data_IF_763930357569
#
_entry.id   IF_763930357569
#
_cell.length_a   1.000
_cell.length_b   1.000
_cell.length_c   1.000
_cell.angle_alpha   90.00
_cell.angle_beta   90.00
_cell.angle_gamma   90.00
#
_symmetry.space_group_name_H-M   'P 1'
#
loop_
_entity.id
_entity.type
_entity.pdbx_description
1 polymer ?
#
# COMPACT_ATOMS: atom_id res chain seq x y z
N UNK A 1 3.27 -7.23 8.75
CA UNK A 1 1.66 -7.87 8.84
C UNK A 1 2.02 -8.92 7.37
N UNK A 2 1.43 -9.97 7.56
CA UNK A 2 1.74 -11.40 6.39
C UNK A 2 0.35 -11.29 5.82
N UNK A 3 0.69 -11.54 4.17
CA UNK A 3 -0.27 -11.65 3.74
C UNK A 3 -0.36 -13.77 3.26
N UNK A 4 -0.96 -14.23 2.77
CA UNK A 4 -0.69 -15.60 2.35
C UNK A 4 -0.15 -15.69 0.96
N UNK A 5 -0.34 -14.99 0.45
CA UNK A 5 0.65 -15.05 -0.93
C UNK A 5 2.26 -14.15 -0.95
N UNK A 6 2.71 -13.71 -1.71
CA UNK A 6 4.00 -13.47 -1.91
C UNK A 6 4.00 -11.97 -2.28
N UNK A 7 2.53 -11.31 -2.45
CA UNK A 7 2.54 -10.10 -2.46
C UNK A 7 2.74 -9.33 -0.55
N UNK A 8 3.03 -8.12 -0.87
CA UNK A 8 3.28 -7.66 0.62
C UNK A 8 3.24 -6.01 0.84
N UNK A 9 3.41 -5.44 1.84
CA UNK A 9 2.97 -4.20 2.03
C UNK A 9 4.46 -3.75 3.02
N UNK A 10 5.34 -3.08 2.30
CA UNK A 10 6.57 -2.26 2.64
C UNK A 10 5.41 -1.07 3.78
N UNK A 11 5.27 -1.10 5.06
CA UNK A 11 4.68 -0.26 6.28
C UNK A 11 5.96 0.53 6.81
N UNK A 12 5.76 1.64 6.99
CA UNK A 12 6.88 3.04 7.30
C UNK A 12 6.24 3.85 8.25
N UNK A 13 6.44 3.88 9.71
CA UNK A 13 6.02 4.44 10.50
C UNK A 13 6.73 5.47 10.27
N UNK A 14 6.12 6.80 10.26
CA UNK A 14 7.13 8.23 10.69
C UNK A 14 7.48 8.58 12.41
N UNK A 15 7.01 7.67 13.32
CA UNK A 15 7.21 7.93 14.64
C UNK A 15 6.20 6.74 15.65
N UNK A 16 6.10 7.02 16.69
CA UNK A 16 5.07 6.40 17.84
C UNK A 16 4.16 6.86 18.18
N UNK A 17 3.57 8.12 17.24
CA UNK A 17 2.25 8.64 17.28
C UNK A 17 1.67 8.20 16.62
N UNK A 18 -0.42 8.32 16.89
CA UNK A 18 -0.94 7.81 16.41
C UNK A 18 -1.31 9.01 14.97
N UNK A 19 -1.00 8.79 13.59
CA UNK A 19 -0.62 9.74 12.25
C UNK A 19 -1.99 8.73 11.16
N UNK A 20 -2.28 9.45 10.39
CA UNK A 20 -2.72 9.36 8.92
C UNK A 20 -1.43 8.73 8.18
N UNK A 21 -2.26 7.61 7.07
CA UNK A 21 -1.44 7.06 6.62
C UNK A 21 -1.79 6.87 4.99
N UNK A 22 -0.43 7.08 4.21
CA UNK A 22 -1.05 6.64 2.56
C UNK A 22 -0.36 5.53 2.53
N UNK A 23 -1.15 4.63 1.59
CA UNK A 23 -1.27 3.73 0.87
C UNK A 23 -0.70 3.73 -0.70
N UNK A 24 -0.16 3.12 -0.71
CA UNK A 24 0.83 3.74 -2.66
C UNK A 24 0.11 2.41 -2.97
N UNK A 25 -0.47 2.66 -4.45
CA UNK A 25 -0.53 1.49 -5.62
C UNK A 25 0.20 1.92 -6.93
N UNK A 26 1.53 1.44 -6.30
CA UNK A 26 2.60 1.79 -7.93
C UNK A 26 1.76 1.54 -9.24
N UNK A 27 1.77 1.57 -10.08
CA UNK A 27 1.59 1.29 -11.67
C UNK A 27 2.59 -0.21 -11.95
N UNK A 28 2.32 0.03 -13.10
CA UNK A 28 3.40 -1.35 -13.80
C UNK A 28 2.46 -2.22 -14.68
N UNK A 29 1.44 -1.95 -15.09
CA UNK A 29 0.20 -2.47 -16.21
C UNK A 29 -0.32 -4.18 -15.34
N UNK A 30 -0.22 -4.30 -14.06
CA UNK A 30 -0.28 -5.54 -13.37
C UNK A 30 0.37 -6.56 -13.69
N UNK A 31 1.73 -6.39 -14.21
CA UNK A 31 2.76 -7.20 -14.73
C UNK A 31 4.24 -6.70 -13.87
N UNK A 32 4.12 -5.71 -12.97
CA UNK A 32 5.13 -5.13 -11.76
C UNK A 32 4.54 -4.59 -11.11
N UNK A 33 5.29 -3.80 -10.28
CA UNK A 33 4.71 -2.41 -9.09
C UNK A 33 6.58 -1.94 -9.64
N UNK A 34 6.12 -0.81 -9.92
CA UNK A 34 6.89 0.36 -10.70
C UNK A 34 7.71 1.04 -9.10
N UNK A 35 9.07 0.71 -8.84
CA UNK A 35 9.88 1.34 -8.46
C UNK A 35 9.87 2.85 -8.13
N UNK A 36 9.68 3.45 -9.06
CA UNK A 36 9.28 4.74 -9.71
C UNK A 36 8.16 5.43 -9.06
N UNK A 37 7.00 4.49 -8.65
CA UNK A 37 6.12 5.42 -8.37
C UNK A 37 5.93 4.43 -6.61
N UNK A 38 6.86 4.06 -6.00
CA UNK A 38 6.83 3.25 -5.06
C UNK A 38 7.39 4.22 -3.42
N UNK A 39 9.10 3.82 -3.14
CA UNK A 39 9.33 4.88 -2.38
C UNK A 39 9.51 6.92 -2.80
N UNK A 40 9.49 6.87 -3.84
CA UNK A 40 9.92 8.27 -4.33
C UNK A 40 8.58 8.90 -3.77
N UNK A 41 7.22 8.10 -3.84
CA UNK A 41 6.17 8.92 -3.42
C UNK A 41 5.78 8.74 -1.97
N UNK A 42 6.10 7.34 -1.56
CA UNK A 42 5.99 7.44 -0.35
C UNK A 42 6.54 8.83 0.90
N UNK A 43 8.19 8.34 0.26
CA UNK A 43 8.55 9.75 1.10
C UNK A 43 8.62 10.92 1.00
N UNK A 44 7.76 11.41 -0.12
CA UNK A 44 6.90 12.92 -0.11
C UNK A 44 6.02 12.92 1.27
N UNK A 45 4.57 11.43 1.24
CA UNK A 45 3.91 11.91 2.54
C UNK A 45 4.60 11.89 3.72
N UNK A 46 5.84 10.50 3.75
CA UNK A 46 6.72 10.83 5.07
C UNK A 46 7.21 11.68 5.76
N UNK A 47 7.98 12.92 4.59
CA UNK A 47 8.48 14.08 4.68
C UNK A 47 7.35 15.31 5.63
N UNK A 48 5.61 15.33 4.85
CA UNK A 48 4.65 15.89 5.20
C UNK A 48 3.60 15.15 6.28
N UNK A 49 4.19 14.63 7.34
CA UNK A 49 4.32 14.00 8.85
C UNK A 49 3.25 12.69 8.48
N UNK A 50 2.95 11.78 7.54
CA UNK A 50 1.98 10.88 7.15
C UNK A 50 2.77 8.89 8.05
N UNK A 51 2.30 8.85 7.95
CA UNK A 51 2.95 7.17 8.00
C UNK A 51 2.20 6.62 6.29
N UNK A 52 3.48 5.64 6.42
CA UNK A 52 3.30 5.28 4.67
C UNK A 52 3.22 3.76 4.70
N UNK A 53 2.34 3.43 3.53
CA UNK A 53 2.65 1.64 3.31
C UNK A 53 2.86 2.05 1.64
N UNK A 54 3.57 0.88 1.06
CA UNK A 54 3.95 0.38 -0.35
C UNK A 54 2.79 -0.87 -0.60
N UNK A 55 1.79 -0.89 -1.63
CA UNK A 55 1.28 -2.30 -1.60
C UNK A 55 2.42 -3.03 -2.82
N UNK A 56 2.73 -3.98 -2.82
CA UNK A 56 3.26 -4.57 -3.87
C UNK A 56 2.72 -5.87 -4.12
N UNK A 57 1.68 -5.47 -5.02
CA UNK A 57 0.71 -6.71 -5.42
C UNK A 57 0.92 -7.00 -6.71
N UNK A 58 2.26 -7.32 -7.13
CA UNK A 58 2.44 -8.00 -8.36
C UNK A 58 3.55 -8.92 -8.44
N UNK A 59 3.93 -9.61 -6.73
CA UNK A 59 4.84 -10.80 -6.75
C UNK A 59 4.56 -11.68 -6.71
N UNK A 60 2.75 -11.82 -6.75
CA UNK A 60 1.99 -13.16 -7.18
C UNK A 60 1.17 -12.51 -8.27
N UNK A 61 0.43 -13.16 -8.81
CA UNK A 61 -0.33 -12.77 -9.81
C UNK A 61 -1.39 -13.37 -10.02
N UNK A 62 -2.28 -12.38 -8.85
CA UNK A 62 -3.99 -12.67 -8.87
C UNK A 62 -4.80 -12.12 -9.28
N UNK A 63 -5.94 -13.01 -9.91
CA UNK A 63 -6.99 -12.32 -10.68
C UNK A 63 -8.16 -12.14 -9.60
N UNK A 64 -9.40 -11.43 -10.29
CA UNK A 64 -10.42 -11.24 -9.65
C UNK A 64 -11.10 -12.61 -9.38
N UNK A 65 -11.60 -12.84 -8.03
CA UNK A 65 -12.09 -11.78 -7.06
C UNK A 65 -10.80 -11.89 -6.25
N UNK A 66 -9.80 -12.84 -6.16
CA UNK A 66 -8.76 -12.97 -4.85
C UNK A 66 -7.76 -11.55 -4.53
N UNK A 67 -7.52 -10.54 -5.52
CA UNK A 67 -7.19 -9.55 -5.94
C UNK A 67 -8.00 -8.36 -5.14
N UNK A 68 -8.96 -8.57 -5.28
CA UNK A 68 -10.19 -7.86 -4.36
C UNK A 68 -9.71 -8.24 -2.77
N UNK A 69 -10.14 -9.14 -2.59
CA UNK A 69 -9.89 -9.73 -1.37
C UNK A 69 -8.68 -9.40 -0.58
N UNK A 70 -7.46 -9.48 -1.36
CA UNK A 70 -6.12 -9.57 -0.81
C UNK A 70 -6.34 -8.30 -0.29
N UNK A 71 -6.92 -6.94 -1.05
CA UNK A 71 -6.73 -5.54 -1.26
C UNK A 71 -7.67 -5.48 0.03
N UNK A 72 -8.72 -5.42 0.44
CA UNK A 72 -9.31 -5.61 1.68
C UNK A 72 -8.59 -6.17 2.53
N UNK A 73 -8.03 -7.49 2.26
CA UNK A 73 -7.52 -7.72 3.77
C UNK A 73 -5.92 -6.72 3.89
N UNK A 74 -5.80 -5.90 2.86
CA UNK A 74 -4.59 -5.09 3.63
C UNK A 74 -5.01 -4.25 4.07
N UNK A 75 -6.57 -3.64 3.64
CA UNK A 75 -6.65 -2.45 4.16
C UNK A 75 -7.19 -2.57 5.35
N UNK A 76 -7.66 -3.52 5.73
CA UNK A 76 -7.90 -4.25 7.36
C UNK A 76 -6.57 -4.59 8.61
N UNK A 77 -5.44 -4.54 7.98
CA UNK A 77 -4.45 -4.83 8.39
C UNK A 77 -4.26 -3.70 8.61
N UNK A 78 -3.72 -2.74 7.94
CA UNK A 78 -3.53 -1.42 8.00
C UNK A 78 -4.48 -0.62 9.11
N UNK A 79 -5.71 -0.49 8.85
CA UNK A 79 -6.51 -0.54 10.05
C UNK A 79 -6.64 -0.83 11.16
N UNK A 80 -5.96 -1.74 11.73
CA UNK A 80 -6.17 -2.85 12.82
C UNK A 80 -4.57 -1.76 14.07
N UNK A 81 -3.48 -1.28 13.03
CA UNK A 81 -2.36 -0.66 13.86
C UNK A 81 -2.97 0.75 14.35
N UNK A 82 -2.68 0.38 15.77
CA UNK A 82 -3.29 1.66 16.24
C UNK A 82 -2.75 2.37 16.51
N UNK A 83 -1.65 2.24 15.53
CA UNK A 83 -0.43 4.09 15.70
C UNK A 83 -1.29 4.63 14.13
N UNK A 84 -2.23 3.49 13.09
CA UNK A 84 -2.95 4.26 12.16
C UNK A 84 -4.38 4.76 12.44
N UNK A 85 -4.78 6.27 11.63
CA UNK A 85 -6.11 6.95 12.35
C UNK A 85 -6.72 6.82 11.19
N UNK A 86 -6.40 7.43 10.24
CA UNK A 86 -7.44 7.23 8.38
C UNK A 86 -6.24 6.72 7.74
N UNK A 87 -6.48 6.16 6.71
CA UNK A 87 -6.09 5.83 5.39
C UNK A 87 -6.30 6.32 4.11
N UNK A 88 -5.63 7.31 3.57
CA UNK A 88 -5.88 7.59 1.57
C UNK A 88 -5.29 6.60 1.06
N UNK A 89 -5.49 6.31 -0.31
CA UNK A 89 -5.17 5.54 -1.06
C UNK A 89 -4.68 6.80 -1.98
N UNK A 90 -3.51 6.05 -2.55
CA UNK A 90 -2.91 6.95 -3.92
C UNK A 90 -2.57 5.88 -4.93
N UNK A 91 -3.37 5.95 -6.19
CA UNK A 91 -2.68 5.13 -7.30
C UNK A 91 -2.19 5.64 -8.89
N UNK A 92 -1.46 4.44 -9.06
CA UNK A 92 -0.47 5.32 -10.87
C UNK A 92 -1.15 3.98 -11.53
N UNK A 93 -1.59 4.72 -12.92
CA UNK A 93 -1.78 3.69 -13.78
C UNK A 93 -2.70 2.59 -13.77
N UNK A 94 -1.89 1.41 -13.70
CA UNK A 94 -3.07 0.03 -13.44
C UNK A 94 -2.81 0.19 -11.74
N UNK A 95 -2.32 0.62 -10.97
CA UNK A 95 -2.45 0.63 -9.65
C UNK A 95 -3.53 1.83 -9.09
N UNK A 96 -3.81 2.97 -10.35
CA UNK A 96 -4.97 4.25 -9.78
C UNK A 96 -6.26 3.12 -9.93
N UNK A 97 -6.45 2.16 -10.97
CA UNK A 97 -7.19 1.39 -11.65
C UNK A 97 -7.51 0.42 -10.39
N UNK A 98 -6.32 -0.01 -9.51
CA UNK A 98 -6.67 -1.07 -8.76
C UNK A 98 -7.08 -0.50 -7.13
N UNK A 99 -6.63 0.70 -6.83
CA UNK A 99 -6.93 1.61 -5.52
C UNK A 99 -8.98 2.05 -5.29
#
# INVERSE_FOLDING_TARGET
MKLSTKNYIDLKLKDHQKRDLVLVFPGGGYYITSARESNPIADVFMKDHYHTAIYYYREEKLIYPSVKEEGEQVLSLLQSNPLVNRIFLIGFSAGAHFA
#
